data_IF_169151283811
#
_entry.id   IF_169151283811
#
_cell.length_a   1.000
_cell.length_b   1.000
_cell.length_c   1.000
_cell.angle_alpha   90.00
_cell.angle_beta   90.00
_cell.angle_gamma   90.00
#
_symmetry.space_group_name_H-M   'P 1'
#
loop_
_entity.id
_entity.type
_entity.pdbx_description
1 polymer ?
#
# COMPACT_ATOMS: atom_id res chain seq x y z
N UNK A 1 -10.23 0.89 -10.78
CA UNK A 1 -11.25 0.18 -9.97
C UNK A 1 -12.53 0.41 -10.56
N UNK A 2 -13.21 1.45 -10.27
CA UNK A 2 -14.87 1.96 -10.66
C UNK A 2 -15.25 1.33 -12.04
N UNK A 3 -14.50 1.77 -13.16
CA UNK A 3 -14.93 1.79 -14.59
C UNK A 3 -14.83 0.10 -14.88
N UNK A 4 -13.76 -1.00 -14.04
CA UNK A 4 -14.26 -2.61 -14.21
C UNK A 4 -14.71 -2.94 -13.18
N UNK A 5 -15.30 -2.63 -12.51
CA UNK A 5 -16.27 -3.22 -11.98
C UNK A 5 -17.60 -3.06 -12.45
N UNK A 6 -17.77 -1.46 -12.90
CA UNK A 6 -19.14 -1.55 -13.68
C UNK A 6 -20.25 -1.14 -12.40
N UNK A 7 -19.79 -0.54 -11.62
CA UNK A 7 -20.96 0.09 -10.38
C UNK A 7 -21.71 0.74 -10.87
N UNK A 8 -22.75 0.30 -10.46
CA UNK A 8 -24.19 0.81 -10.50
C UNK A 8 -23.93 2.42 -9.50
N UNK A 9 -24.28 3.65 -9.61
CA UNK A 9 -24.60 4.52 -8.81
C UNK A 9 -25.02 4.94 -7.18
N UNK A 10 -26.00 3.33 -6.83
CA UNK A 10 -26.35 3.39 -5.46
C UNK A 10 -24.82 2.55 -4.72
N UNK A 11 -24.12 1.32 -5.59
CA UNK A 11 -22.96 1.31 -5.78
C UNK A 11 -21.68 2.07 -5.01
N UNK A 12 -21.60 3.25 -5.84
CA UNK A 12 -20.46 3.85 -6.37
C UNK A 12 -20.84 4.60 -4.85
N UNK A 13 -22.05 5.21 -4.27
CA UNK A 13 -22.49 5.95 -3.39
C UNK A 13 -21.65 5.80 -1.91
N UNK A 14 -22.34 4.18 -1.84
CA UNK A 14 -22.11 3.41 -1.23
C UNK A 14 -20.02 2.75 -0.50
N UNK A 15 -19.72 2.94 -1.69
CA UNK A 15 -18.24 1.95 -1.92
C UNK A 15 -17.16 3.17 -1.91
N UNK A 16 -17.66 4.54 -2.27
CA UNK A 16 -16.76 5.22 -2.37
C UNK A 16 -16.15 5.92 -1.23
N UNK A 17 -17.01 6.60 -0.59
CA UNK A 17 -16.62 7.16 1.32
C UNK A 17 -15.82 5.83 1.41
N UNK A 18 -16.19 5.04 1.81
CA UNK A 18 -15.41 4.10 2.78
C UNK A 18 -14.01 3.49 1.92
N UNK A 19 -13.59 3.66 0.75
CA UNK A 19 -12.55 3.51 -0.26
C UNK A 19 -11.62 4.68 0.06
N UNK A 20 -12.19 6.60 0.13
CA UNK A 20 -11.39 7.74 0.59
C UNK A 20 -11.03 7.47 2.06
N UNK A 21 -12.10 6.72 2.90
CA UNK A 21 -11.74 6.43 4.34
C UNK A 21 -10.15 5.38 4.67
N UNK A 22 -10.49 4.49 4.05
CA UNK A 22 -9.45 3.55 4.26
C UNK A 22 -8.11 3.73 3.41
N UNK A 23 -8.20 4.45 2.23
CA UNK A 23 -6.56 4.83 1.58
C UNK A 23 -6.21 6.34 2.19
N UNK A 24 -6.85 7.09 3.06
CA UNK A 24 -6.29 7.95 4.14
C UNK A 24 -5.94 7.37 5.17
N UNK A 25 -6.63 6.59 6.07
CA UNK A 25 -5.62 5.78 6.80
C UNK A 25 -4.27 5.02 6.66
N UNK A 26 -4.01 3.97 5.22
CA UNK A 26 -2.81 3.61 4.68
C UNK A 26 -1.91 4.54 4.54
N UNK A 27 -2.33 5.71 3.89
CA UNK A 27 -1.51 6.81 3.77
C UNK A 27 -1.28 7.32 4.98
N UNK A 28 -1.66 7.42 5.99
CA UNK A 28 -0.98 8.24 7.42
C UNK A 28 0.00 7.14 8.36
N UNK A 29 -0.96 5.46 7.88
CA UNK A 29 0.04 4.36 8.12
C UNK A 29 1.61 4.28 7.71
N UNK A 30 1.55 4.58 5.93
CA UNK A 30 2.69 4.58 5.39
C UNK A 30 3.42 5.37 5.73
N UNK A 31 3.01 7.00 5.96
CA UNK A 31 3.90 7.96 6.61
C UNK A 31 4.88 7.30 8.07
N UNK A 32 4.04 6.97 8.86
CA UNK A 32 4.24 6.03 10.34
C UNK A 32 5.67 5.26 9.78
N UNK A 33 5.26 4.45 8.59
CA UNK A 33 6.58 3.28 8.38
C UNK A 33 7.76 4.00 7.68
N UNK A 34 7.50 5.30 7.00
CA UNK A 34 8.65 6.08 6.49
C UNK A 34 9.64 6.86 7.39
N UNK A 35 8.96 7.30 8.63
CA UNK A 35 9.39 8.15 9.88
C UNK A 35 10.25 7.10 10.66
N UNK A 36 9.74 5.41 10.77
CA UNK A 36 10.86 4.59 11.55
C UNK A 36 11.49 4.04 10.91
N UNK A 37 11.45 4.03 9.13
CA UNK A 37 12.67 3.56 8.62
C UNK A 37 14.11 4.57 8.72
N UNK A 38 13.14 5.84 8.28
CA UNK A 38 14.26 6.60 8.16
C UNK A 38 15.38 6.94 9.85
N UNK A 39 14.28 6.68 10.71
CA UNK A 39 15.28 6.68 12.12
C UNK A 39 15.99 5.43 11.95
N UNK A 40 15.92 3.94 11.59
CA UNK A 40 16.50 3.70 11.78
C UNK A 40 17.78 3.30 10.51
N UNK A 41 17.73 4.00 9.50
CA UNK A 41 18.59 4.76 8.49
C UNK A 41 19.92 6.08 9.80
N UNK A 42 19.32 6.85 10.55
CA UNK A 42 19.79 7.28 11.75
C UNK A 42 20.84 6.69 12.29
N UNK A 43 19.62 5.94 13.19
CA UNK A 43 20.38 4.93 14.61
C UNK A 43 21.62 3.93 13.67
N UNK A 44 21.81 3.01 12.31
CA UNK A 44 22.59 2.57 11.70
C UNK A 44 23.89 3.20 11.07
N UNK A 45 24.00 4.54 11.30
CA UNK A 45 24.97 5.90 11.05
C UNK A 45 26.00 5.55 11.91
N UNK A 46 25.12 5.55 13.67
CA UNK A 46 26.29 5.49 14.66
C UNK A 46 27.35 4.33 14.26
N UNK A 47 28.66 4.93 15.16
CA UNK A 47 29.56 3.53 15.15
C UNK A 47 29.00 2.37 16.30
N UNK A 48 28.41 2.83 17.26
CA UNK A 48 27.74 1.64 17.97
C UNK A 48 26.37 2.15 18.28
N UNK A 49 25.58 1.66 17.05
CA UNK A 49 24.51 1.45 17.21
C UNK A 49 23.39 1.07 18.48
N UNK A 50 22.60 1.62 18.87
CA UNK A 50 21.72 1.36 20.27
C UNK A 50 21.24 0.21 19.76
N UNK A 51 20.65 -1.14 20.09
CA UNK A 51 20.64 -2.31 19.96
C UNK A 51 18.72 -1.98 20.64
N UNK A 52 18.49 -1.97 21.87
CA UNK A 52 17.26 -1.82 22.06
C UNK A 52 16.40 -0.55 21.25
N UNK A 53 17.09 0.53 20.85
CA UNK A 53 16.10 1.57 20.14
C UNK A 53 15.33 0.74 18.64
N UNK A 54 17.21 -0.32 17.77
CA UNK A 54 16.76 -0.32 16.69
C UNK A 54 16.01 -1.82 17.00
N UNK A 55 15.35 -2.37 17.18
CA UNK A 55 14.51 -3.49 18.11
C UNK A 55 13.01 -2.59 17.94
N UNK A 56 13.23 -1.67 18.77
CA UNK A 56 11.12 -0.87 18.97
C UNK A 56 10.76 -0.22 17.83
N UNK A 57 11.94 0.09 16.94
CA UNK A 57 11.99 0.59 15.78
C UNK A 57 11.32 -0.54 14.72
N UNK A 58 12.14 -1.60 14.48
CA UNK A 58 11.56 -2.70 14.06
C UNK A 58 10.47 -3.05 14.11
N UNK A 59 9.77 -3.17 15.46
CA UNK A 59 9.02 -3.92 15.97
C UNK A 59 7.44 -2.93 15.84
N UNK A 60 7.61 -1.71 15.89
CA UNK A 60 6.44 -0.55 15.23
C UNK A 60 6.73 -1.04 13.99
N UNK A 61 7.59 -1.19 12.88
CA UNK A 61 7.13 -1.56 11.55
C UNK A 61 6.90 -2.51 11.04
N UNK A 62 6.74 -3.91 12.01
CA UNK A 62 6.21 -4.76 11.98
C UNK A 62 4.84 -4.78 12.27
N UNK A 63 4.10 -4.00 13.18
CA UNK A 63 2.89 -3.69 13.53
C UNK A 63 2.12 -2.99 12.52
N UNK A 64 2.78 -1.85 12.20
CA UNK A 64 2.22 -0.81 11.13
C UNK A 64 1.84 -1.79 9.70
N UNK A 65 2.95 -2.70 9.56
CA UNK A 65 2.58 -3.49 8.05
C UNK A 65 1.32 -4.50 8.51
N UNK A 66 1.66 -4.85 9.65
CA UNK A 66 0.12 -5.59 9.88
C UNK A 66 -1.24 -5.00 9.84
N UNK A 67 -1.10 -3.83 10.32
CA UNK A 67 -2.44 -2.73 10.31
C UNK A 67 -2.55 -2.48 9.09
N UNK A 68 -1.95 -2.33 8.01
CA UNK A 68 -2.06 -2.10 6.61
C UNK A 68 -2.73 -3.20 5.95
N UNK A 69 -2.37 -4.87 6.32
CA UNK A 69 -3.33 -5.73 6.23
C UNK A 69 -4.51 -5.62 6.44
N UNK A 70 -4.41 -5.24 7.28
CA UNK A 70 -6.06 -5.26 8.12
C UNK A 70 -6.83 -4.34 7.95
N UNK A 71 -6.18 -2.98 6.96
CA UNK A 71 -7.22 -2.37 6.29
C UNK A 71 -7.09 -2.67 5.06
N UNK A 72 -6.23 -3.42 4.06
CA UNK A 72 -6.59 -4.25 3.06
C UNK A 72 -7.80 -5.25 2.66
N UNK A 73 -8.00 -5.95 4.37
CA UNK A 73 -8.76 -7.22 4.32
C UNK A 73 -10.03 -6.42 4.90
N UNK A 74 -10.11 -4.79 5.69
CA UNK A 74 -11.58 -4.47 5.80
C UNK A 74 -11.92 -3.96 4.59
N UNK A 75 -11.17 -3.54 3.38
CA UNK A 75 -11.73 -3.05 2.18
C UNK A 75 -11.88 -4.41 1.44
N UNK A 76 -11.59 -5.31 1.31
CA UNK A 76 -12.35 -6.49 0.56
C UNK A 76 -13.45 -6.99 1.28
N UNK A 77 -14.05 -6.98 2.33
CA UNK A 77 -14.93 -7.29 3.60
C UNK A 77 -16.00 -6.87 2.99
N UNK A 78 -15.84 -5.01 2.77
CA UNK A 78 -17.14 -4.17 2.54
C UNK A 78 -17.03 -4.29 1.33
N UNK A 79 -16.26 -4.62 0.04
CA UNK A 79 -16.66 -5.18 -1.57
C UNK A 79 -17.29 -6.05 -1.56
N UNK A 80 -17.05 -7.17 -0.73
CA UNK A 80 -17.71 -8.36 -0.88
C UNK A 80 -19.02 -7.79 -0.59
N UNK A 81 -19.62 -7.39 0.69
CA UNK A 81 -21.52 -6.92 0.77
C UNK A 81 -22.12 -6.23 -0.02
N UNK A 82 -21.13 -5.28 -1.17
CA UNK A 82 -21.73 -4.22 -2.03
C UNK A 82 -21.26 -5.20 -3.34
N UNK A 83 -20.71 -5.74 -3.92
CA UNK A 83 -20.64 -6.10 -5.08
C UNK A 83 -21.57 -7.53 -5.62
N UNK A 84 -21.51 -7.76 -6.73
CA UNK A 84 -22.32 -9.17 -7.35
C UNK A 84 -21.22 -10.10 -7.15
N UNK A 85 -21.19 -11.35 -7.44
CA UNK A 85 -20.60 -12.77 -7.58
C UNK A 85 -19.70 -12.25 -8.53
N UNK A 86 -19.90 -11.77 -10.06
CA UNK A 86 -19.35 -11.35 -10.81
C UNK A 86 -18.45 -10.48 -10.58
N UNK A 87 -19.07 -9.18 -10.21
CA UNK A 87 -17.89 -7.91 -9.92
C UNK A 87 -16.65 -8.47 -8.85
N UNK A 88 -17.10 -9.57 -7.43
CA UNK A 88 -15.72 -9.80 -7.00
C UNK A 88 -15.01 -10.64 -7.98
N UNK A 89 -15.57 -11.65 -8.44
CA UNK A 89 -14.42 -11.94 -9.46
C UNK A 89 -13.70 -10.96 -10.39
N UNK A 90 -14.08 -10.09 -11.34
CA UNK A 90 -13.77 -9.02 -11.88
C UNK A 90 -12.32 -8.32 -11.03
N UNK A 91 -12.98 -8.00 -9.38
CA UNK A 91 -12.08 -7.21 -8.72
C UNK A 91 -10.68 -8.46 -8.59
N UNK A 92 -11.04 -9.63 -8.22
CA UNK A 92 -10.05 -10.37 -7.97
C UNK A 92 -8.93 -10.26 -9.17
N UNK A 93 -9.34 -10.63 -10.16
CA UNK A 93 -8.63 -10.39 -11.22
C UNK A 93 -7.76 -9.09 -11.59
N UNK A 94 -8.66 -7.93 -11.52
CA UNK A 94 -7.47 -6.66 -11.66
C UNK A 94 -6.67 -6.73 -10.27
N UNK A 95 -7.33 -6.79 -8.90
CA UNK A 95 -6.18 -6.69 -7.97
C UNK A 95 -4.82 -7.75 -8.35
N UNK A 96 -5.15 -8.79 -8.41
CA UNK A 96 -4.17 -9.68 -9.21
C UNK A 96 -3.15 -9.12 -9.87
N UNK A 97 -3.82 -8.49 -11.32
CA UNK A 97 -2.98 -7.97 -12.38
C UNK A 97 -2.27 -6.78 -12.29
N UNK A 98 -2.81 -5.95 -11.02
CA UNK A 98 -2.36 -4.56 -10.57
C UNK A 98 -1.26 -4.75 -10.25
N UNK A 99 -0.85 -5.04 -9.65
CA UNK A 99 0.57 -5.49 -8.54
C UNK A 99 1.16 -5.78 -9.23
N UNK A 100 0.99 -6.92 -10.45
CA UNK A 100 1.70 -7.39 -11.27
C UNK A 100 2.51 -6.27 -12.01
N UNK A 101 1.48 -5.31 -13.05
CA UNK A 101 1.48 -4.05 -13.71
C UNK A 101 2.48 -3.06 -13.25
N UNK A 102 1.99 -2.75 -12.23
CA UNK A 102 2.48 -1.70 -10.99
C UNK A 102 4.07 -2.14 -10.59
N UNK A 103 4.62 -3.39 -10.36
CA UNK A 103 5.79 -3.81 -10.30
C UNK A 103 6.44 -3.66 -11.09
N UNK A 104 6.13 -3.97 -13.00
CA UNK A 104 7.28 -3.73 -13.93
C UNK A 104 6.93 -2.30 -14.05
N UNK A 105 6.13 -1.51 -14.42
CA UNK A 105 5.94 0.19 -14.89
C UNK A 105 7.47 0.70 -13.69
N UNK A 106 7.07 0.25 -12.17
CA UNK A 106 7.91 0.80 -11.37
C UNK A 106 9.81 0.53 -11.47
N UNK A 107 9.94 -0.69 -11.80
CA UNK A 107 10.93 -0.95 -12.68
C UNK A 107 11.38 -0.76 -13.94
N UNK A 108 10.54 -0.33 -14.72
CA UNK A 108 11.28 0.57 -16.07
C UNK A 108 11.17 2.05 -15.68
N UNK A 109 10.40 2.88 -14.75
CA UNK A 109 10.82 3.48 -14.27
C UNK A 109 12.48 3.64 -13.42
N UNK A 110 12.62 3.10 -13.10
CA UNK A 110 13.62 2.77 -12.28
C UNK A 110 15.11 2.37 -13.53
N UNK A 111 14.44 1.77 -14.12
CA UNK A 111 16.00 1.83 -15.62
C UNK A 111 16.30 2.64 -16.11
N UNK A 112 14.73 3.61 -16.68
CA UNK A 112 14.89 4.90 -17.17
C UNK A 112 16.31 5.99 -16.42
N UNK A 113 15.00 6.51 -15.46
CA UNK A 113 16.06 6.91 -14.37
C UNK A 113 17.55 6.85 -14.26
N UNK A 114 17.96 5.06 -14.03
CA UNK A 114 19.39 5.17 -14.11
C UNK A 114 20.49 5.69 -15.15
N UNK A 115 19.62 5.49 -16.37
CA UNK A 115 19.99 5.83 -17.69
C UNK A 115 20.65 6.79 -17.87
N UNK A 116 20.04 7.99 -16.93
CA UNK A 116 20.25 9.77 -17.28
C UNK A 116 21.20 10.19 -16.32
N UNK A 117 21.79 9.36 -14.87
CA UNK A 117 22.70 9.57 -14.40
C UNK A 117 24.50 8.93 -14.63
N UNK A 118 24.15 8.26 -15.91
CA UNK A 118 25.40 7.35 -16.23
C UNK A 118 26.22 7.90 -17.57
N UNK A 119 25.24 9.25 -18.52
CA UNK A 119 26.06 10.56 -18.97
C UNK A 119 26.20 11.64 -18.46
N UNK A 120 26.42 12.00 -17.25
CA UNK A 120 27.06 12.97 -16.47
C UNK A 120 28.43 12.67 -16.10
#
# INVERSE_FOLDING_TARGET
>A
MTRILELTDEQTAKIYPLVTRIEKEKMEINQRIRKEMREIRLILKNEEPDQSELKDKIDSIKKFRSLLRIKDEELENQLEKNLTLIQRAKYLMFAASFYRDLREKLERARMAGGRIRQKK
#
